data_IF_442076073146
#
_entry.id   IF_442076073146
#
_cell.length_a   1.000
_cell.length_b   1.000
_cell.length_c   1.000
_cell.angle_alpha   90.00
_cell.angle_beta   90.00
_cell.angle_gamma   90.00
#
_symmetry.space_group_name_H-M   'P 1'
#
loop_
_entity.id
_entity.type
_entity.pdbx_description
1 polymer ?
#
# COMPACT_ATOMS: atom_id res chain seq x y z
N UNK A 1 6.63 15.32 1.00
CA UNK A 1 5.28 15.68 0.69
C UNK A 1 4.84 17.00 1.32
N UNK A 2 5.43 17.65 2.13
CA UNK A 2 5.46 18.91 2.47
C UNK A 2 4.76 20.29 1.91
N UNK A 3 4.51 20.16 0.68
CA UNK A 3 4.02 21.05 -0.08
C UNK A 3 3.28 20.38 -1.26
N UNK A 4 2.82 19.14 -1.41
CA UNK A 4 1.85 18.65 -2.21
C UNK A 4 0.51 18.94 -1.37
N UNK A 5 -0.40 19.66 -2.40
CA UNK A 5 -1.99 19.75 -2.13
C UNK A 5 -2.82 18.91 -2.73
N UNK A 6 -4.03 18.53 -2.39
CA UNK A 6 -5.47 17.74 -2.99
C UNK A 6 -5.59 18.88 -4.61
N UNK A 7 -5.46 20.34 -4.43
CA UNK A 7 -5.71 20.96 -5.86
C UNK A 7 -4.27 20.35 -6.51
N UNK A 8 -3.60 20.84 -6.25
CA UNK A 8 -2.31 19.92 -7.36
C UNK A 8 -2.07 19.01 -8.05
N UNK A 9 -2.69 17.90 -7.06
CA UNK A 9 -2.89 16.48 -7.20
C UNK A 9 -4.13 16.06 -8.21
N UNK A 10 -5.01 17.04 -7.95
CA UNK A 10 -6.51 17.01 -8.92
C UNK A 10 -5.99 17.81 -9.94
N UNK A 11 -5.66 18.80 -9.96
CA UNK A 11 -4.95 19.35 -11.55
C UNK A 11 -4.19 18.27 -12.62
N UNK A 12 -3.36 18.29 -11.71
CA UNK A 12 -2.08 17.19 -12.57
C UNK A 12 -2.45 15.53 -13.03
N UNK A 13 -3.97 15.29 -12.00
CA UNK A 13 -4.31 13.75 -12.80
C UNK A 13 -5.89 14.17 -13.78
N UNK A 14 -6.15 15.75 -13.54
CA UNK A 14 -7.44 15.83 -14.56
C UNK A 14 -8.45 15.50 -14.34
N UNK A 15 -8.72 15.29 -12.57
CA UNK A 15 -9.88 15.03 -12.05
C UNK A 15 -10.37 16.89 -10.93
N UNK A 16 -11.37 16.36 -10.27
CA UNK A 16 -11.80 17.87 -9.66
C UNK A 16 -11.41 16.95 -8.15
N UNK A 17 -11.18 17.89 -7.43
CA UNK A 17 -11.12 17.84 -6.03
C UNK A 17 -12.03 16.85 -5.35
N UNK A 18 -13.67 17.13 -5.30
CA UNK A 18 -14.46 16.71 -5.48
C UNK A 18 -14.35 15.30 -5.48
N UNK A 19 -14.56 15.02 -6.86
CA UNK A 19 -13.48 13.55 -7.20
C UNK A 19 -12.55 12.93 -6.16
N UNK A 20 -11.16 13.66 -6.50
CA UNK A 20 -10.32 13.43 -5.27
C UNK A 20 -11.11 12.56 -4.14
N UNK A 21 -11.48 13.87 -3.14
CA UNK A 21 -12.34 13.08 -1.95
C UNK A 21 -13.62 12.08 -1.55
N UNK A 22 -13.61 11.76 -2.74
CA UNK A 22 -14.91 10.54 -3.11
C UNK A 22 -13.61 9.29 -2.46
N UNK A 23 -12.72 9.26 -2.99
CA UNK A 23 -11.57 8.14 -3.27
C UNK A 23 -10.84 7.97 -1.78
N UNK A 24 -10.21 9.30 -1.47
CA UNK A 24 -9.12 9.82 -0.22
C UNK A 24 -9.56 11.02 0.32
N UNK A 25 -9.98 10.14 1.93
CA UNK A 25 -10.04 11.46 2.71
C UNK A 25 -8.76 12.49 2.74
N UNK A 26 -7.91 12.35 2.63
CA UNK A 26 -6.52 13.54 2.52
C UNK A 26 -5.63 13.16 1.36
N UNK A 27 -4.89 13.73 1.20
CA UNK A 27 -3.56 13.86 0.07
C UNK A 27 -2.31 12.11 0.89
N UNK A 28 -2.89 12.36 2.08
CA UNK A 28 -1.96 11.21 2.40
C UNK A 28 -2.27 10.11 2.05
N UNK A 29 -3.31 9.74 2.26
CA UNK A 29 -4.62 8.55 2.04
C UNK A 29 -4.07 8.18 0.77
N UNK A 30 -4.05 9.01 -0.46
CA UNK A 30 -3.38 8.33 -1.77
C UNK A 30 -1.73 7.53 -1.54
N UNK A 31 -0.79 7.37 -0.41
CA UNK A 31 0.25 7.20 -0.63
C UNK A 31 0.16 5.65 0.16
N UNK A 32 -0.93 5.35 0.31
CA UNK A 32 -1.37 3.67 0.93
C UNK A 32 -0.27 2.76 0.36
N UNK A 33 0.36 1.97 0.69
CA UNK A 33 1.07 0.82 0.12
C UNK A 33 0.60 -0.53 0.33
N UNK A 34 -0.57 -0.74 0.86
CA UNK A 34 -0.86 -2.48 1.23
C UNK A 34 -2.40 -2.02 0.44
N UNK A 35 -2.40 -2.81 -0.57
CA UNK A 35 -3.90 -2.71 -0.79
C UNK A 35 -5.04 -3.42 0.02
N UNK A 36 -6.37 -2.82 0.34
CA UNK A 36 -7.55 -3.33 1.19
C UNK A 36 -7.49 -4.84 1.35
N UNK A 37 -7.90 -5.58 0.36
CA UNK A 37 -7.37 -6.92 -0.03
C UNK A 37 -6.02 -7.76 0.60
N UNK A 38 -4.81 -6.72 0.89
CA UNK A 38 -3.64 -7.80 1.41
C UNK A 38 -4.01 -8.88 2.52
N UNK A 39 -4.72 -8.45 3.58
CA UNK A 39 -5.22 -8.97 4.79
C UNK A 39 -5.70 -10.36 4.44
N UNK A 40 -6.73 -10.09 3.65
CA UNK A 40 -7.63 -11.63 3.27
C UNK A 40 -6.78 -12.33 2.26
N UNK A 41 -5.87 -11.85 1.29
CA UNK A 41 -5.26 -12.71 0.70
C UNK A 41 -4.17 -13.25 1.74
N UNK A 42 -3.72 -12.50 2.50
CA UNK A 42 -2.69 -13.47 3.74
C UNK A 42 -3.52 -14.13 4.50
N UNK A 43 -4.56 -13.90 4.82
CA UNK A 43 -5.46 -14.85 5.53
C UNK A 43 -5.59 -15.93 4.57
N UNK A 44 -6.19 -15.93 3.59
CA UNK A 44 -6.69 -17.05 2.45
C UNK A 44 -5.08 -18.35 2.61
N UNK A 45 -3.86 -16.98 2.47
CA UNK A 45 -2.56 -17.91 2.00
C UNK A 45 -2.08 -18.79 3.18
N UNK A 46 -2.45 -17.70 4.46
CA UNK A 46 -1.95 -18.97 5.60
C UNK A 46 -3.39 -20.20 6.41
N UNK A 47 -4.59 -19.84 5.79
CA UNK A 47 -5.32 -20.69 5.70
C UNK A 47 -5.16 -22.21 4.90
N UNK A 48 -4.65 -21.93 3.63
CA UNK A 48 -4.30 -23.02 2.68
C UNK A 48 -2.67 -23.25 2.81
N UNK A 49 -1.91 -23.00 3.91
CA UNK A 49 -0.93 -23.72 3.75
C UNK A 49 -0.49 -25.15 4.25
N UNK A 50 0.47 -25.77 3.92
CA UNK A 50 0.80 -27.25 3.79
C UNK A 50 0.87 -27.26 5.73
N UNK A 51 -0.16 -28.76 6.28
CA UNK A 51 -0.04 -28.76 8.04
C UNK A 51 1.50 -28.91 8.29
N UNK A 52 2.60 -29.38 7.83
CA UNK A 52 3.35 -29.64 8.14
C UNK A 52 4.28 -28.52 8.51
N UNK A 53 4.30 -27.01 7.90
CA UNK A 53 4.18 -25.85 8.43
C UNK A 53 4.10 -25.41 9.63
N UNK A 54 5.39 -24.86 10.78
CA UNK A 54 4.88 -24.45 12.04
C UNK A 54 4.18 -23.00 11.56
N UNK A 55 3.22 -22.46 12.13
CA UNK A 55 2.45 -21.35 12.13
C UNK A 55 3.42 -20.19 11.80
N UNK A 56 4.59 -20.23 12.06
CA UNK A 56 5.79 -19.22 11.55
C UNK A 56 5.60 -18.92 10.68
N UNK A 57 6.15 -19.83 10.11
CA UNK A 57 6.88 -20.21 8.48
C UNK A 57 5.64 -20.37 7.65
N UNK A 58 4.40 -20.58 7.70
CA UNK A 58 2.59 -20.28 7.14
C UNK A 58 2.52 -18.96 7.35
N UNK A 59 2.71 -18.20 7.75
CA UNK A 59 3.07 -16.81 8.13
C UNK A 59 3.94 -16.29 7.31
N UNK A 60 5.06 -16.26 7.32
CA UNK A 60 6.35 -15.75 6.67
C UNK A 60 5.73 -15.97 5.30
N UNK A 61 5.58 -17.43 4.68
CA UNK A 61 5.03 -18.05 3.43
C UNK A 61 3.94 -17.02 2.69
N UNK A 62 3.06 -16.49 3.51
CA UNK A 62 2.61 -15.98 2.80
C UNK A 62 2.73 -14.33 2.52
N UNK A 63 3.44 -13.63 3.86
CA UNK A 63 3.82 -12.32 3.23
C UNK A 63 4.89 -12.53 2.24
N UNK A 64 6.22 -13.51 1.61
CA UNK A 64 6.57 -13.39 0.96
C UNK A 64 6.23 -14.06 -0.67
N UNK A 65 4.57 -14.64 -0.05
CA UNK A 65 3.78 -14.61 -1.49
C UNK A 65 3.54 -13.18 -2.01
N UNK A 66 2.68 -12.51 -1.06
CA UNK A 66 2.15 -11.24 -1.22
C UNK A 66 3.21 -10.39 -2.16
N UNK A 67 4.31 -10.60 -0.99
CA UNK A 67 5.92 -9.46 -1.94
C UNK A 67 5.83 -9.88 -3.33
N UNK A 68 5.77 -11.31 -4.09
CA UNK A 68 5.82 -11.50 -5.05
C UNK A 68 5.19 -10.89 -6.02
N UNK A 69 4.08 -10.22 -6.32
CA UNK A 69 3.11 -9.41 -6.97
C UNK A 69 3.68 -8.55 -7.17
N UNK A 70 4.52 -8.02 -6.08
CA UNK A 70 5.19 -6.63 -6.01
C UNK A 70 6.19 -6.49 -7.31
N UNK A 71 6.35 -7.46 -7.72
CA UNK A 71 7.27 -7.36 -8.80
C UNK A 71 6.72 -6.28 -10.15
N UNK A 72 5.24 -6.79 -10.51
CA UNK A 72 4.67 -5.87 -11.19
C UNK A 72 4.55 -4.14 -11.25
N UNK A 73 4.61 -3.82 -10.05
CA UNK A 73 4.44 -2.60 -9.19
C UNK A 73 5.93 -2.16 -8.56
N UNK A 74 6.82 -2.67 -9.29
CA UNK A 74 8.41 -2.17 -8.47
C UNK A 74 8.47 -0.88 -8.39
N UNK A 75 7.92 -0.28 -9.83
CA UNK A 75 8.47 1.14 -10.01
C UNK A 75 7.66 2.23 -9.38
N UNK A 76 6.35 1.81 -9.25
CA UNK A 76 5.51 2.91 -8.31
C UNK A 76 5.59 2.24 -6.87
N UNK A 77 6.34 1.14 -6.49
CA UNK A 77 6.86 1.24 -4.98
C UNK A 77 8.00 1.80 -4.95
N UNK A 78 8.95 1.70 -5.38
CA UNK A 78 10.41 2.65 -4.99
C UNK A 78 9.57 4.27 -4.94
N UNK A 79 9.28 4.61 -6.24
CA UNK A 79 8.68 6.03 -5.98
C UNK A 79 7.35 6.26 -4.60
N UNK A 80 6.97 5.38 -3.99
CA UNK A 80 6.55 5.45 -2.65
C UNK A 80 7.44 5.51 -1.75
N UNK A 81 8.17 4.73 -1.51
CA UNK A 81 9.66 4.61 -0.56
C UNK A 81 10.69 5.59 -0.56
N UNK A 82 10.69 6.45 -2.02
CA UNK A 82 11.29 8.32 -2.14
C UNK A 82 10.28 8.89 -1.07
N UNK A 83 9.19 8.79 -1.28
CA UNK A 83 8.53 9.77 -0.55
C UNK A 83 8.13 9.32 0.56
N UNK A 84 8.50 8.03 1.69
CA UNK A 84 8.39 7.54 2.83
C UNK A 84 9.73 8.12 3.35
N UNK A 85 11.06 7.82 2.85
CA UNK A 85 12.00 8.43 3.32
C UNK A 85 12.13 9.44 3.68
N UNK A 86 11.68 10.79 3.03
CA UNK A 86 11.59 12.46 2.63
C UNK A 86 10.32 13.04 3.80
N UNK A 87 9.32 11.67 4.10
CA UNK A 87 8.28 11.99 4.94
C UNK A 87 7.94 11.02 6.09
N UNK A 88 8.80 10.58 6.72
CA UNK A 88 8.91 9.49 7.84
C UNK A 88 7.21 9.07 8.66
N UNK A 89 6.11 9.54 8.75
CA UNK A 89 4.62 9.88 8.83
C UNK A 89 4.44 9.22 8.53
N UNK A 90 4.26 9.60 6.99
CA UNK A 90 3.76 8.63 5.90
C UNK A 90 3.78 7.18 6.22
N UNK A 91 4.75 6.56 6.91
CA UNK A 91 4.94 5.29 7.00
C UNK A 91 3.84 4.47 7.87
N UNK A 92 3.64 5.04 9.07
CA UNK A 92 2.77 4.56 9.99
C UNK A 92 0.99 4.36 8.72
N UNK A 93 0.85 5.92 8.34
CA UNK A 93 -0.22 5.64 7.69
C UNK A 93 -0.34 4.88 6.52
N UNK A 94 0.45 4.79 5.40
CA UNK A 94 0.47 3.61 4.57
C UNK A 94 0.61 2.13 4.72
N UNK A 95 0.18 1.47 6.25
CA UNK A 95 0.56 0.54 6.87
C UNK A 95 -0.98 0.18 7.22
N UNK A 96 -1.84 1.32 7.19
CA UNK A 96 -3.15 0.92 7.70
C UNK A 96 -3.86 0.83 6.58
#
# INVERSE_FOLDING_TARGET
AENVTVEAISEAAGVSPRTFFNYFASHDDAFVLIDEGVSERIREAVRAAPAELTPLEAVRSAFVGELKGFEERQELLNLQFEVFQRSPHLIVRGLH
#
